data_IF_159645756643
#
_entry.id   IF_159645756643
#
_cell.length_a   1.000
_cell.length_b   1.000
_cell.length_c   1.000
_cell.angle_alpha   90.00
_cell.angle_beta   90.00
_cell.angle_gamma   90.00
#
_symmetry.space_group_name_H-M   'P 1'
#
loop_
_entity.id
_entity.type
_entity.pdbx_description
1 polymer ?
#
# COMPACT_ATOMS: atom_id res chain seq x y z
N UNK A 1 -1.29 -34.21 -18.73
CA UNK A 1 -1.10 -33.11 -18.22
C UNK A 1 -0.33 -33.73 -16.73
N UNK A 2 0.07 -33.13 -16.33
CA UNK A 2 0.94 -33.78 -15.14
C UNK A 2 -0.23 -33.10 -13.64
N UNK A 3 -0.03 -33.52 -12.61
CA UNK A 3 -0.33 -33.10 -11.32
C UNK A 3 0.02 -31.77 -11.55
N UNK A 4 1.10 -31.36 -11.41
CA UNK A 4 1.90 -29.68 -11.12
C UNK A 4 1.51 -28.72 -12.48
N UNK A 5 1.05 -29.47 -13.36
CA UNK A 5 0.49 -28.27 -14.59
C UNK A 5 -0.61 -28.01 -13.85
N UNK A 6 -1.40 -29.15 -13.93
CA UNK A 6 -2.83 -28.87 -13.34
C UNK A 6 -2.83 -27.85 -11.98
N UNK A 7 -2.40 -27.92 -11.03
CA UNK A 7 -2.26 -26.75 -9.60
C UNK A 7 -1.77 -25.30 -10.78
N UNK A 8 -0.82 -25.84 -11.31
CA UNK A 8 0.02 -24.74 -11.81
C UNK A 8 -0.81 -23.43 -12.50
N UNK A 9 -1.78 -24.50 -13.53
CA UNK A 9 -2.68 -23.37 -13.91
C UNK A 9 -3.99 -23.08 -12.84
N UNK A 10 -4.61 -23.89 -12.31
CA UNK A 10 -5.57 -23.22 -11.38
C UNK A 10 -4.92 -22.44 -10.59
N UNK A 11 -3.48 -22.57 -9.77
CA UNK A 11 -3.40 -21.02 -9.21
C UNK A 11 -3.27 -19.95 -10.04
N UNK A 12 -2.90 -20.12 -11.30
CA UNK A 12 -2.99 -18.68 -12.44
C UNK A 12 -3.86 -18.17 -12.58
N UNK A 13 -4.79 -18.81 -12.96
CA UNK A 13 -6.52 -18.56 -12.87
C UNK A 13 -6.90 -17.81 -11.70
N UNK A 14 -6.72 -18.64 -10.38
CA UNK A 14 -6.91 -17.52 -9.16
C UNK A 14 -5.89 -16.23 -8.85
N UNK A 15 -5.11 -16.07 -9.76
CA UNK A 15 -4.24 -14.93 -9.53
C UNK A 15 -5.09 -13.94 -10.64
N UNK A 16 -5.27 -14.77 -11.87
CA UNK A 16 -6.19 -13.85 -12.82
C UNK A 16 -7.22 -12.90 -12.41
N UNK A 17 -7.72 -13.75 -11.61
CA UNK A 17 -9.42 -13.07 -11.48
C UNK A 17 -9.39 -12.42 -10.34
N UNK A 18 -8.27 -12.83 -9.46
CA UNK A 18 -8.15 -11.55 -8.57
C UNK A 18 -7.72 -10.69 -8.92
N UNK A 19 -6.89 -10.36 -9.96
CA UNK A 19 -5.97 -9.16 -10.02
C UNK A 19 -6.76 -8.29 -11.07
N UNK A 20 -8.10 -9.15 -12.06
CA UNK A 20 -8.49 -8.39 -13.06
C UNK A 20 -10.16 -7.63 -11.75
N UNK A 21 -10.50 -8.87 -11.03
CA UNK A 21 -11.34 -7.92 -10.20
C UNK A 21 -10.69 -7.00 -9.46
N UNK A 22 -9.45 -6.60 -8.43
CA UNK A 22 -8.95 -5.64 -8.01
C UNK A 22 -8.81 -4.54 -9.08
N UNK A 23 -7.85 -4.43 -10.12
CA UNK A 23 -7.87 -3.69 -11.05
C UNK A 23 -8.95 -2.91 -11.51
N UNK A 24 -9.79 -3.87 -11.85
CA UNK A 24 -11.20 -3.43 -12.24
C UNK A 24 -11.97 -2.48 -11.22
N UNK A 25 -11.73 -2.46 -10.10
CA UNK A 25 -12.26 -2.00 -9.06
C UNK A 25 -11.65 -0.98 -8.49
N UNK A 26 -10.50 -0.73 -8.61
CA UNK A 26 -9.52 0.08 -8.33
C UNK A 26 -9.79 1.72 -9.65
N UNK A 27 -10.27 1.06 -10.82
CA UNK A 27 -10.74 2.06 -12.04
C UNK A 27 -12.18 2.33 -12.01
N UNK A 28 -12.87 1.81 -11.36
CA UNK A 28 -14.33 1.99 -11.18
C UNK A 28 -14.45 1.19 -10.12
N UNK A 29 -14.76 1.82 -9.04
CA UNK A 29 -15.01 1.71 -7.88
C UNK A 29 -16.50 1.15 -7.23
N UNK A 30 -17.19 0.16 -6.85
CA UNK A 30 -18.29 -0.53 -6.83
C UNK A 30 -18.36 0.42 -5.44
N UNK A 31 -19.62 1.14 -5.84
CA UNK A 31 -20.57 2.16 -4.38
C UNK A 31 -21.22 1.82 -3.74
N UNK A 32 -21.61 0.23 -3.81
CA UNK A 32 -22.84 -0.03 -2.95
C UNK A 32 -22.14 -0.58 -1.68
N UNK A 33 -23.30 -0.35 -0.95
CA UNK A 33 -23.09 -0.19 1.17
C UNK A 33 -22.43 -1.80 0.97
N UNK A 34 -23.26 -2.75 0.82
CA UNK A 34 -23.24 -4.22 1.22
C UNK A 34 -21.48 -5.04 0.55
N UNK A 35 -21.62 -4.31 -0.76
CA UNK A 35 -19.70 -4.79 -0.88
C UNK A 35 -19.07 -3.78 -1.15
N UNK A 36 -19.15 -2.79 -0.17
CA UNK A 36 -18.12 -1.71 0.29
C UNK A 36 -16.29 -2.25 0.84
N UNK A 37 -16.79 -2.58 1.57
CA UNK A 37 -15.33 -3.29 2.15
C UNK A 37 -15.05 -4.57 1.85
N UNK A 38 -15.52 -5.07 0.88
CA UNK A 38 -14.84 -5.79 0.29
C UNK A 38 -14.00 -5.33 -0.69
N UNK A 39 -14.99 -4.37 -1.86
CA UNK A 39 -14.19 -3.10 -2.24
C UNK A 39 -13.08 -2.67 -2.11
N UNK A 40 -13.09 -2.30 -0.82
CA UNK A 40 -12.06 -1.46 -0.22
C UNK A 40 -10.85 -2.42 0.13
N UNK A 41 -11.04 -3.21 0.51
CA UNK A 41 -9.83 -4.61 0.74
C UNK A 41 -9.06 -5.11 -0.71
N UNK A 42 -9.60 -5.33 -1.49
CA UNK A 42 -9.43 -5.18 -3.12
C UNK A 42 -8.41 -4.47 -3.75
N UNK A 43 -9.30 -3.18 -3.33
CA UNK A 43 -8.24 -1.71 -4.13
C UNK A 43 -7.09 -1.28 -3.67
N UNK A 44 -7.02 -1.80 -1.94
CA UNK A 44 -5.83 -1.09 -1.36
C UNK A 44 -4.52 -1.77 -1.46
N UNK A 45 -4.60 -3.41 -2.26
CA UNK A 45 -3.44 -3.66 -2.70
C UNK A 45 -2.88 -2.97 -4.08
N UNK A 46 -4.15 -2.64 -4.70
CA UNK A 46 -3.60 -2.09 -6.30
C UNK A 46 -3.62 -0.49 -5.97
N UNK A 47 -4.05 0.50 -5.34
CA UNK A 47 -4.18 1.48 -4.54
C UNK A 47 -2.99 2.21 -4.21
N UNK A 48 -3.29 1.34 -2.84
CA UNK A 48 -1.84 1.62 -1.41
C UNK A 48 -0.40 1.09 -1.84
N UNK A 49 -0.19 0.16 -2.56
CA UNK A 49 0.68 -0.90 -2.89
C UNK A 49 1.13 -1.52 -4.51
N UNK A 50 0.67 -0.39 -5.49
CA UNK A 50 0.44 -0.74 -6.88
C UNK A 50 2.19 -1.37 -7.62
N UNK A 51 3.25 -0.89 -6.83
CA UNK A 51 4.89 -1.29 -7.44
C UNK A 51 5.37 -2.42 -6.68
N UNK A 52 4.52 -2.97 -5.49
CA UNK A 52 4.60 -4.02 -4.96
C UNK A 52 3.73 -5.48 -5.06
N UNK A 53 2.26 -4.87 -5.57
CA UNK A 53 1.13 -5.81 -5.84
C UNK A 53 1.97 -5.91 -7.35
N UNK A 54 2.52 -4.99 -8.03
CA UNK A 54 2.95 -5.35 -10.05
C UNK A 54 4.02 -6.63 -9.49
N UNK A 55 5.12 -6.24 -8.38
CA UNK A 55 6.43 -7.36 -8.66
C UNK A 55 5.97 -8.65 -8.26
N UNK A 56 5.07 -8.63 -6.87
CA UNK A 56 4.43 -9.83 -6.55
C UNK A 56 3.66 -10.59 -7.81
N UNK A 57 2.63 -9.92 -8.76
CA UNK A 57 1.91 -10.64 -9.82
C UNK A 57 2.91 -11.29 -10.81
N UNK A 58 3.50 -10.21 -11.20
CA UNK A 58 4.77 -10.93 -11.91
C UNK A 58 5.67 -12.23 -11.68
N UNK A 59 5.91 -11.84 -10.29
CA UNK A 59 6.92 -12.99 -10.22
C UNK A 59 6.17 -14.31 -9.77
N UNK A 60 4.93 -14.56 -9.06
CA UNK A 60 4.10 -15.54 -8.98
C UNK A 60 3.80 -15.78 -10.74
N UNK A 61 3.10 -14.91 -11.69
CA UNK A 61 3.56 -15.53 -12.43
C UNK A 61 4.07 -16.11 -13.25
N UNK A 62 5.38 -15.75 -13.00
CA UNK A 62 6.97 -16.47 -13.89
C UNK A 62 6.57 -17.61 -13.27
N UNK A 63 6.37 -17.62 -11.97
CA UNK A 63 6.83 -18.99 -10.90
C UNK A 63 5.55 -20.51 -11.93
N UNK A 64 4.27 -19.66 -12.01
CA UNK A 64 3.65 -20.74 -12.69
C UNK A 64 3.63 -21.28 -13.59
N UNK A 65 3.84 -20.23 -15.14
CA UNK A 65 4.60 -20.73 -15.96
C UNK A 65 5.84 -21.22 -15.99
N UNK A 66 6.45 -20.79 -15.04
CA UNK A 66 7.78 -22.26 -15.45
C UNK A 66 7.12 -23.54 -14.80
N UNK A 67 6.25 -23.73 -13.93
CA UNK A 67 5.72 -24.96 -13.66
C UNK A 67 4.51 -25.74 -14.77
N UNK A 68 4.27 -24.82 -15.76
CA UNK A 68 3.97 -25.28 -17.13
C UNK A 68 2.40 -24.76 -17.11
N UNK A 69 2.20 -23.84 -16.13
CA UNK A 69 0.62 -23.18 -16.44
C UNK A 69 0.17 -23.21 -17.78
N UNK A 70 1.36 -22.90 -19.12
CA UNK A 70 0.86 -22.25 -20.18
C UNK A 70 0.59 -24.07 -21.16
N UNK A 71 1.07 -24.99 -20.36
CA UNK A 71 0.84 -26.00 -21.36
C UNK A 71 -0.51 -26.47 -21.93
N UNK A 72 -2.36 -25.37 -21.11
CA UNK A 72 -2.95 -25.46 -21.46
C UNK A 72 -3.56 -23.85 -21.95
N UNK A 73 -4.38 -24.25 -23.58
CA UNK A 73 -5.36 -22.60 -23.54
C UNK A 73 -5.75 -21.94 -22.55
N UNK A 74 -6.19 -22.28 -21.29
CA UNK A 74 -6.29 -21.49 -20.17
C UNK A 74 -5.72 -20.95 -19.54
N UNK A 75 -4.22 -21.29 -19.56
CA UNK A 75 -3.09 -20.90 -19.18
C UNK A 75 -2.52 -19.18 -20.02
N UNK A 76 -2.71 -19.12 -21.13
CA UNK A 76 -2.77 -18.88 -22.10
C UNK A 76 -3.66 -17.48 -21.77
N UNK A 77 -4.89 -17.67 -21.59
CA UNK A 77 -6.13 -16.58 -21.34
C UNK A 77 -5.62 -16.37 -20.20
N UNK A 78 -5.45 -17.06 -18.68
CA UNK A 78 -5.01 -16.41 -17.77
C UNK A 78 -3.90 -14.92 -17.97
N UNK A 79 -2.76 -15.63 -18.58
CA UNK A 79 -1.58 -14.62 -19.14
C UNK A 79 -1.93 -12.97 -19.47
N UNK A 80 -3.23 -13.46 -20.63
CA UNK A 80 -3.41 -12.15 -21.28
C UNK A 80 -4.65 -11.52 -20.02
N UNK A 81 -5.16 -12.12 -19.51
CA UNK A 81 -5.97 -11.46 -18.52
C UNK A 81 -4.99 -10.52 -17.60
N UNK A 82 -4.18 -11.37 -17.13
CA UNK A 82 -2.87 -11.20 -16.21
C UNK A 82 -2.07 -9.46 -16.41
N UNK A 83 -2.17 -9.73 -17.94
CA UNK A 83 -1.18 -8.29 -18.79
C UNK A 83 -2.15 -7.73 -18.61
N UNK A 84 -3.54 -7.66 -18.16
CA UNK A 84 -4.22 -6.30 -19.01
C UNK A 84 -4.30 -5.84 -18.03
N UNK A 85 -4.63 -6.70 -16.36
CA UNK A 85 -4.18 -5.71 -15.57
C UNK A 85 -3.14 -5.06 -14.73
N UNK A 86 -2.26 -5.29 -15.57
CA UNK A 86 -0.53 -5.06 -15.42
C UNK A 86 -0.66 -3.56 -16.25
N UNK A 87 -1.39 -3.36 -17.06
CA UNK A 87 -1.22 -2.70 -17.68
C UNK A 87 -2.56 -1.45 -17.13
N UNK A 88 -3.56 -2.21 -16.43
CA UNK A 88 -4.77 -1.27 -15.80
C UNK A 88 -3.78 -0.72 -14.29
N UNK A 89 -3.31 -1.70 -13.87
CA UNK A 89 -2.41 -1.13 -12.65
C UNK A 89 -0.86 -0.44 -12.88
N UNK A 90 -0.64 -0.17 -14.01
CA UNK A 90 0.56 0.70 -14.57
C UNK A 90 -0.02 2.44 -14.97
N UNK A 91 -1.45 2.21 -15.36
CA UNK A 91 -2.30 3.41 -15.48
C UNK A 91 -3.03 4.16 -14.17
N UNK A 92 -3.17 3.46 -13.06
CA UNK A 92 -3.37 3.94 -11.83
C UNK A 92 -1.88 4.26 -11.05
N UNK A 93 -0.96 3.97 -11.70
CA UNK A 93 0.56 4.54 -11.00
C UNK A 93 0.71 5.72 -11.88
N UNK A 94 0.35 6.06 -13.18
CA UNK A 94 0.45 7.36 -13.85
C UNK A 94 -0.30 8.27 -13.13
N UNK A 95 -1.60 7.62 -12.86
CA UNK A 95 -2.54 8.74 -12.94
C UNK A 95 -1.99 9.57 -11.44
N UNK A 96 -1.23 8.86 -10.16
CA UNK A 96 -1.16 8.68 -8.69
C UNK A 96 0.25 10.07 -8.80
N UNK A 97 0.89 9.79 -10.26
CA UNK A 97 2.33 10.65 -10.39
C UNK A 97 1.39 12.00 -10.79
N UNK A 98 -0.04 12.07 -11.15
CA UNK A 98 -0.42 13.27 -11.90
C UNK A 98 -0.42 14.65 -10.67
N UNK A 99 -0.55 13.37 -9.23
CA UNK A 99 -1.30 14.04 -8.15
C UNK A 99 -0.62 15.53 -7.12
N UNK A 100 0.80 15.11 -7.50
CA UNK A 100 2.10 15.95 -7.35
C UNK A 100 1.94 17.43 -7.87
N UNK A 101 1.17 17.83 -9.34
CA UNK A 101 0.76 18.92 -9.45
C UNK A 101 -0.13 19.44 -8.82
N UNK A 102 -1.73 19.10 -8.42
CA UNK A 102 -2.70 19.10 -7.85
C UNK A 102 -2.39 19.86 -6.31
N UNK A 103 -1.49 19.09 -5.82
CA UNK A 103 -0.86 19.37 -4.44
C UNK A 103 -0.08 20.57 -4.65
N UNK A 104 0.97 20.49 -5.47
CA UNK A 104 2.00 21.86 -5.62
C UNK A 104 1.16 22.71 -5.59
N UNK A 105 -0.11 22.79 -6.61
CA UNK A 105 -1.24 24.09 -6.71
C UNK A 105 -1.50 24.46 -5.55
N UNK A 106 -2.24 23.48 -4.69
CA UNK A 106 -2.75 23.83 -3.87
C UNK A 106 -1.87 24.38 -2.55
N UNK A 107 -0.61 23.94 -2.73
CA UNK A 107 0.23 24.95 -1.64
C UNK A 107 0.58 26.23 -1.93
N UNK A 108 0.76 26.31 -3.41
CA UNK A 108 1.42 27.59 -3.86
C UNK A 108 0.09 28.24 -3.24
N UNK A 109 -1.46 28.60 -3.50
CA UNK A 109 -2.58 29.06 -3.33
C UNK A 109 -2.61 29.30 -1.95
N UNK A 110 -2.25 28.50 -1.22
CA UNK A 110 -2.01 28.17 0.38
C UNK A 110 -0.60 29.76 0.50
N UNK A 111 -0.19 30.21 -0.20
CA UNK A 111 1.38 30.54 0.55
C UNK A 111 2.61 29.82 0.75
N UNK A 112 2.21 28.24 0.76
CA UNK A 112 3.08 27.33 1.90
C UNK A 112 4.21 26.98 0.24
N UNK A 113 5.45 27.46 0.97
CA UNK A 113 6.44 27.45 0.42
C UNK A 113 6.38 25.81 0.14
N UNK A 114 7.56 25.10 -1.31
CA UNK A 114 7.23 24.46 -1.60
C UNK A 114 8.69 23.45 -0.69
N UNK A 115 8.71 22.11 0.03
CA UNK A 115 9.73 21.57 0.24
C UNK A 115 10.45 20.52 -0.96
N UNK A 116 11.72 21.07 -0.92
CA UNK A 116 12.80 20.29 -2.53
C UNK A 116 13.08 19.05 -1.60
N UNK A 117 12.59 19.15 -0.22
CA UNK A 117 13.34 17.12 0.38
C UNK A 117 12.71 16.46 -0.75
N UNK A 118 13.27 15.79 -1.49
CA UNK A 118 13.12 14.57 -2.01
C UNK A 118 13.28 13.20 -1.66
N UNK A 119 12.23 12.77 -1.48
CA UNK A 119 11.94 10.91 -0.95
C UNK A 119 13.07 10.26 -2.04
N UNK A 120 13.49 9.19 -1.57
CA UNK A 120 14.17 8.59 -2.43
C UNK A 120 12.83 7.51 -3.16
N UNK A 121 12.83 7.09 -3.86
CA UNK A 121 11.82 6.60 -4.81
C UNK A 121 12.33 4.98 -4.50
N UNK A 122 13.31 4.38 -3.73
CA UNK A 122 13.54 3.17 -3.39
C UNK A 122 12.43 2.90 -2.11
N UNK A 123 12.23 4.23 -1.57
CA UNK A 123 11.55 3.93 0.07
C UNK A 123 10.28 3.89 -0.40
N UNK A 124 9.19 4.36 -2.14
CA UNK A 124 8.18 3.43 -2.02
C UNK A 124 8.07 2.26 -2.56
N UNK A 125 9.51 1.58 -2.70
CA UNK A 125 9.27 0.68 -3.40
C UNK A 125 9.29 -0.46 -2.05
N UNK A 126 10.34 -0.21 -0.87
CA UNK A 126 10.21 -0.65 0.33
C UNK A 126 8.83 -0.23 0.67
N UNK A 127 8.12 -0.75 1.30
CA UNK A 127 6.98 -0.37 2.22
C UNK A 127 6.96 -1.10 3.45
N UNK A 128 8.04 -1.53 3.84
CA UNK A 128 8.77 -1.98 5.45
C UNK A 128 9.22 -0.48 6.04
N UNK A 129 8.73 -0.28 7.38
CA UNK A 129 9.50 0.91 7.91
C UNK A 129 10.51 1.07 8.49
N UNK A 130 11.48 1.17 7.55
CA UNK A 130 13.16 1.03 7.74
C UNK A 130 13.26 1.97 9.10
N UNK A 131 13.54 1.50 10.45
CA UNK A 131 14.24 2.70 11.16
C UNK A 131 15.12 3.34 10.64
N UNK A 132 14.91 4.87 10.67
CA UNK A 132 16.24 5.62 10.36
C UNK A 132 17.31 5.09 11.50
N UNK A 133 18.73 5.17 11.95
CA UNK A 133 19.13 4.74 13.01
C UNK A 133 19.06 5.94 13.45
N UNK A 134 19.03 7.27 13.35
CA UNK A 134 19.13 8.66 14.17
C UNK A 134 17.61 8.45 14.97
N UNK A 135 16.44 7.79 14.32
CA UNK A 135 14.75 8.54 15.07
C UNK A 135 15.04 7.35 16.47
N UNK A 136 15.03 7.86 17.75
CA UNK A 136 14.67 8.01 18.59
C UNK A 136 13.37 7.24 18.90
N UNK A 137 12.42 6.62 19.52
CA UNK A 137 11.20 6.06 20.01
C UNK A 137 10.98 5.87 21.22
N UNK A 138 10.21 6.62 22.05
CA UNK A 138 9.50 6.73 23.32
C UNK A 138 8.48 5.82 23.08
N UNK A 139 8.11 4.67 23.27
CA UNK A 139 7.00 3.65 23.20
C UNK A 139 6.09 3.24 24.79
N UNK A 140 4.95 3.47 24.09
CA UNK A 140 4.05 3.10 25.33
C UNK A 140 3.74 3.81 26.59
N UNK A 141 3.93 4.94 26.16
CA UNK A 141 3.57 6.62 26.78
C UNK A 141 2.02 6.29 27.20
N UNK A 142 1.54 5.90 28.35
CA UNK A 142 0.53 6.16 29.00
C UNK A 142 -0.33 7.51 29.04
N UNK A 143 -1.49 8.36 28.31
CA UNK A 143 -1.77 9.44 28.16
C UNK A 143 -3.18 9.59 29.01
N UNK A 144 -3.93 8.56 28.97
CA UNK A 144 -5.06 8.23 29.52
C UNK A 144 -6.16 7.01 29.64
N UNK A 145 -6.74 6.45 30.70
CA UNK A 145 -7.65 5.71 31.27
C UNK A 145 -8.93 5.60 30.87
N UNK A 146 -9.47 5.13 30.04
CA UNK A 146 -11.16 4.82 29.96
C UNK A 146 -11.71 3.78 30.15
N UNK A 147 -12.65 3.70 30.40
CA UNK A 147 -13.83 2.30 30.98
C UNK A 147 -12.62 1.12 31.10
N UNK A 148 -11.53 1.35 31.88
CA UNK A 148 -10.36 -0.07 32.56
C UNK A 148 -9.66 -0.36 31.48
N UNK A 149 -9.68 0.78 30.26
CA UNK A 149 -8.38 0.24 28.94
C UNK A 149 -7.53 1.54 29.78
N UNK A 150 -6.39 1.08 29.60
CA UNK A 150 -4.89 2.34 28.95
C UNK A 150 -4.65 2.21 27.72
N UNK A 151 -5.11 3.75 27.74
CA UNK A 151 -4.65 4.35 26.63
C UNK A 151 -3.10 5.12 25.89
N UNK A 152 -2.28 4.59 25.29
CA UNK A 152 -1.05 5.03 25.30
C UNK A 152 -0.41 5.19 23.62
N UNK A 153 0.14 6.22 23.66
CA UNK A 153 0.67 6.67 22.52
C UNK A 153 2.35 6.58 22.50
N UNK A 154 2.94 6.44 21.05
CA UNK A 154 4.67 6.50 21.05
C UNK A 154 4.94 7.82 20.42
N UNK A 155 6.33 8.18 20.72
CA UNK A 155 6.53 9.20 20.49
C UNK A 155 8.43 9.55 19.66
N UNK A 156 7.81 9.40 18.31
CA UNK A 156 9.47 9.59 17.78
C UNK A 156 9.93 11.05 17.33
N UNK A 157 11.54 10.86 17.57
CA UNK A 157 12.12 12.50 17.47
C UNK A 157 13.64 12.23 17.18
N UNK A 158 14.69 12.86 16.74
CA UNK A 158 16.04 12.63 15.75
C UNK A 158 16.98 12.51 17.12
N UNK A 159 16.37 12.90 18.63
CA UNK A 159 17.14 12.81 19.61
C UNK A 159 18.13 14.14 19.91
N UNK A 160 17.80 15.02 18.91
CA UNK A 160 18.54 16.50 19.25
C UNK A 160 17.42 17.84 20.28
N UNK A 161 17.76 18.58 20.07
CA UNK A 161 16.82 20.14 20.52
C UNK A 161 15.41 19.35 20.64
N UNK A 162 14.55 19.18 22.11
CA UNK A 162 13.39 18.69 22.56
C UNK A 162 12.43 20.25 22.29
N UNK A 163 12.80 21.41 22.23
CA UNK A 163 12.34 22.37 22.29
C UNK A 163 12.16 23.04 21.07
N UNK A 164 10.90 23.73 21.36
CA UNK A 164 10.64 24.78 19.40
C UNK A 164 10.04 23.84 18.36
N UNK A 165 9.94 22.68 18.20
CA UNK A 165 9.65 21.93 17.28
C UNK A 165 8.41 21.66 17.23
N UNK A 166 7.91 21.58 16.13
CA UNK A 166 5.99 21.30 15.99
C UNK A 166 6.13 20.05 15.40
N UNK A 167 4.81 20.15 16.04
CA UNK A 167 4.68 18.21 16.47
C UNK A 167 3.64 18.19 15.19
N UNK A 168 3.74 16.55 15.12
CA UNK A 168 2.64 16.27 14.41
C UNK A 168 2.15 15.05 15.04
N UNK A 169 1.02 14.77 15.19
CA UNK A 169 0.14 14.20 15.55
C UNK A 169 -0.52 13.01 14.85
N UNK A 170 -0.31 11.72 14.58
CA UNK A 170 -0.69 10.75 13.82
C UNK A 170 -1.96 9.98 15.03
N UNK A 171 -3.02 9.72 14.43
CA UNK A 171 -3.90 8.81 14.56
C UNK A 171 -4.35 7.33 14.24
N UNK A 172 -4.25 6.69 14.44
CA UNK A 172 -4.35 5.05 13.15
C UNK A 172 -5.73 5.14 12.80
N UNK A 173 -6.04 4.63 11.57
CA UNK A 173 -7.34 4.49 11.05
C UNK A 173 -7.46 2.84 11.85
N UNK A 174 -8.71 2.33 11.49
CA UNK A 174 -8.81 0.55 11.89
C UNK A 174 -10.83 0.87 12.13
N UNK A 175 -11.58 1.78 11.87
CA UNK A 175 -13.00 1.82 12.17
C UNK A 175 -13.50 1.24 13.12
N UNK A 176 -12.07 1.85 14.15
CA UNK A 176 -12.62 1.43 15.68
C UNK A 176 -12.17 0.09 16.83
N UNK A 177 -12.45 -0.67 15.64
CA UNK A 177 -12.80 -2.18 15.47
C UNK A 177 -10.68 -2.83 15.59
N UNK A 178 -10.04 -2.82 14.25
CA UNK A 178 -8.94 -3.38 13.87
C UNK A 178 -7.94 -2.04 14.00
N UNK A 179 -6.60 -2.23 13.68
CA UNK A 179 -5.49 -1.34 14.04
C UNK A 179 -4.65 -1.37 15.53
N UNK A 180 -3.56 -0.84 14.41
CA UNK A 180 -2.42 -0.16 16.12
C UNK A 180 -1.74 0.76 15.67
N UNK A 181 -1.39 1.58 16.60
CA UNK A 181 -0.48 2.96 15.80
C UNK A 181 0.96 2.49 15.30
N UNK A 182 1.86 1.11 15.12
CA UNK A 182 2.33 0.55 14.79
C UNK A 182 2.57 0.47 13.68
N UNK A 183 0.84 1.04 12.83
CA UNK A 183 1.00 0.33 11.45
C UNK A 183 1.21 1.07 10.47
N UNK A 184 -0.01 1.86 9.88
CA UNK A 184 -0.15 2.78 8.64
C UNK A 184 1.14 4.05 8.88
N UNK A 185 1.39 4.70 9.90
CA UNK A 185 2.04 5.75 10.10
C UNK A 185 2.92 5.62 9.97
N UNK A 186 4.02 4.80 10.44
CA UNK A 186 5.92 4.62 11.12
C UNK A 186 6.49 5.27 9.75
N UNK A 187 6.05 4.67 8.62
CA UNK A 187 7.08 5.27 7.69
C UNK A 187 7.21 6.99 7.96
N UNK A 188 5.95 7.61 7.61
CA UNK A 188 5.82 8.98 7.56
C UNK A 188 6.76 8.92 8.93
N UNK A 189 6.54 8.69 10.22
CA UNK A 189 7.21 9.11 11.72
C UNK A 189 8.59 8.79 11.58
N UNK A 190 8.95 7.95 10.98
CA UNK A 190 10.61 7.86 11.16
C UNK A 190 10.99 8.93 10.08
N UNK A 191 10.42 9.06 8.89
CA UNK A 191 10.70 10.28 7.99
C UNK A 191 10.73 11.77 8.76
N UNK A 192 10.07 11.97 9.38
CA UNK A 192 9.67 13.15 10.18
C UNK A 192 10.43 13.86 11.51
N UNK A 193 10.69 12.46 12.14
CA UNK A 193 11.55 12.31 13.35
C UNK A 193 13.16 12.83 13.24
#
# INVERSE_FOLDING_TARGET
MSAVETLATILLLFLAIWSAAATFNALWPLRNVVVLLPSLLWSWFIIGLPVQTLIAQVLLTALFVWAGALATPLGWVCLAVLSASWIGTAFVLLQVRGASGVVDRALADAGVPRSDAAVPTWREIVAFPLRGRSVAKFGGIEYRRVAGRTLKLDVFHDGSATTGRPVLMYIHGGGWVVGDKREQGLPLMHHLA
#
